data_IF_754205184988
#
_entry.id   IF_754205184988
#
_cell.length_a   1.000
_cell.length_b   1.000
_cell.length_c   1.000
_cell.angle_alpha   90.00
_cell.angle_beta   90.00
_cell.angle_gamma   90.00
#
_symmetry.space_group_name_H-M   'P 1'
#
loop_
_entity.id
_entity.type
_entity.pdbx_description
1 polymer ?
#
# COMPACT_ATOMS: atom_id res chain seq x y z
N UNK A 1 15.08 25.29 -17.84
CA UNK A 1 14.11 25.71 -17.19
C UNK A 1 12.43 24.64 -16.89
N UNK A 2 12.63 24.03 -18.06
CA UNK A 2 11.41 23.07 -18.27
C UNK A 2 11.66 22.15 -17.52
N UNK A 3 12.60 21.72 -17.09
CA UNK A 3 12.15 19.80 -16.02
C UNK A 3 12.56 20.59 -14.47
N UNK A 4 12.60 21.32 -14.20
CA UNK A 4 12.08 21.89 -12.57
C UNK A 4 10.59 22.04 -12.70
N UNK A 5 9.84 22.53 -13.72
CA UNK A 5 8.66 22.65 -13.44
C UNK A 5 7.97 21.14 -13.92
N UNK A 6 8.34 20.13 -14.61
CA UNK A 6 7.84 19.00 -15.00
C UNK A 6 8.26 18.39 -13.66
N UNK A 7 9.43 18.62 -12.81
CA UNK A 7 9.34 17.92 -11.62
C UNK A 7 8.32 18.33 -10.83
N UNK A 8 7.59 19.54 -10.46
CA UNK A 8 6.75 19.90 -9.63
C UNK A 8 5.66 19.39 -9.53
N UNK A 9 5.35 19.25 -11.14
CA UNK A 9 4.00 18.58 -11.11
C UNK A 9 3.26 17.05 -11.13
N UNK A 10 4.23 16.59 -11.19
CA UNK A 10 4.09 14.91 -11.30
C UNK A 10 4.10 15.02 -9.53
N UNK A 11 4.80 15.55 -8.87
CA UNK A 11 5.21 15.10 -7.44
C UNK A 11 3.79 15.83 -6.85
N UNK A 12 3.26 16.66 -7.36
CA UNK A 12 2.31 16.86 -6.10
C UNK A 12 0.81 16.88 -7.16
N UNK A 13 0.96 15.79 -8.36
CA UNK A 13 0.04 15.43 -8.37
C UNK A 13 -0.08 14.15 -7.76
N UNK A 14 1.18 13.11 -7.39
CA UNK A 14 0.91 11.84 -6.66
C UNK A 14 1.05 12.52 -4.84
N UNK A 15 1.42 13.81 -4.78
CA UNK A 15 0.45 13.99 -3.19
C UNK A 15 -0.95 14.16 -3.34
N UNK A 16 -1.56 15.02 -4.10
CA UNK A 16 -3.20 14.88 -4.25
C UNK A 16 -3.56 13.45 -4.28
N UNK A 17 -3.28 12.57 -4.69
CA UNK A 17 -3.56 11.35 -5.02
C UNK A 17 -3.66 10.31 -3.68
N UNK A 18 -2.17 10.71 -2.59
CA UNK A 18 -2.20 9.74 -1.91
C UNK A 18 -2.96 10.48 -0.55
N UNK A 19 -2.71 11.31 -0.50
CA UNK A 19 -3.77 12.41 0.51
C UNK A 19 -4.87 12.14 0.10
N UNK A 20 -5.70 12.16 -1.29
CA UNK A 20 -7.26 11.46 -0.90
C UNK A 20 -7.15 10.09 -0.78
N UNK A 21 -6.25 9.32 -0.87
CA UNK A 21 -6.56 8.01 -0.23
C UNK A 21 -6.61 7.91 1.22
N UNK A 22 -5.45 8.58 1.79
CA UNK A 22 -5.61 9.07 3.24
C UNK A 22 -6.87 9.38 3.72
N UNK A 23 -7.68 10.00 3.09
CA UNK A 23 -9.21 10.56 3.66
C UNK A 23 -10.06 9.85 3.77
N UNK A 24 -9.65 8.94 2.03
CA UNK A 24 -10.85 8.00 2.40
C UNK A 24 -10.80 6.61 2.71
N UNK A 25 -9.12 6.70 3.00
CA UNK A 25 -9.17 4.82 3.84
C UNK A 25 -8.24 4.97 4.69
N UNK A 26 -7.10 5.69 4.99
CA UNK A 26 -6.59 5.80 6.13
C UNK A 26 -7.13 5.89 7.57
N UNK A 27 -6.95 5.09 8.24
CA UNK A 27 -7.44 4.21 9.40
C UNK A 27 -6.50 4.86 10.55
N UNK A 28 -5.70 5.98 10.34
CA UNK A 28 -5.08 6.87 11.24
C UNK A 28 -3.71 6.69 11.00
N UNK A 29 -2.97 5.77 9.31
CA UNK A 29 -1.77 4.90 9.20
C UNK A 29 -1.36 6.44 8.24
N UNK A 30 -0.02 6.92 8.34
CA UNK A 30 0.43 7.72 7.87
C UNK A 30 1.06 7.62 6.53
N UNK A 31 1.17 7.48 5.36
CA UNK A 31 2.31 7.50 4.02
C UNK A 31 3.57 8.02 4.73
N UNK A 32 4.50 7.45 4.54
CA UNK A 32 6.00 7.47 4.44
C UNK A 32 6.33 8.09 3.19
N UNK A 33 7.26 9.07 2.68
CA UNK A 33 7.26 9.34 2.15
C UNK A 33 9.14 9.48 2.13
N UNK A 34 9.61 9.05 0.45
CA UNK A 34 11.37 8.94 0.47
C UNK A 34 11.19 9.09 -0.89
N UNK A 35 11.88 10.38 -1.11
CA UNK A 35 12.38 11.57 -1.98
C UNK A 35 13.81 11.11 -2.18
N UNK A 36 14.18 10.27 -3.45
CA UNK A 36 15.38 10.12 -3.89
C UNK A 36 15.46 10.95 -5.13
N UNK A 37 16.14 12.55 -4.74
CA UNK A 37 16.59 13.11 -5.17
C UNK A 37 17.81 12.94 -6.89
N UNK A 38 18.38 12.15 -6.42
CA UNK A 38 19.09 11.70 -7.62
C UNK A 38 18.85 10.68 -8.52
N UNK A 39 17.41 10.58 -8.40
CA UNK A 39 16.83 9.52 -10.01
C UNK A 39 15.83 10.22 -10.04
N UNK A 40 15.46 11.34 -9.79
CA UNK A 40 14.20 11.74 -10.02
C UNK A 40 12.82 11.13 -9.92
N UNK A 41 13.15 10.13 -8.93
CA UNK A 41 12.09 9.04 -8.43
C UNK A 41 11.56 9.52 -6.78
N UNK A 42 10.44 9.37 -6.88
CA UNK A 42 9.39 9.80 -5.93
C UNK A 42 8.55 8.16 -5.28
N UNK A 43 9.40 8.35 -3.95
CA UNK A 43 9.09 6.77 -3.49
C UNK A 43 7.53 7.59 -2.41
N UNK A 44 6.65 6.57 -2.32
CA UNK A 44 5.88 6.36 -0.98
C UNK A 44 5.32 5.08 -0.22
N UNK A 45 5.49 5.05 0.61
CA UNK A 45 5.31 3.71 1.35
C UNK A 45 4.06 3.79 2.10
N UNK A 46 2.66 2.99 2.03
CA UNK A 46 2.05 3.17 2.90
C UNK A 46 1.78 1.92 3.76
N UNK A 47 1.57 2.19 4.87
CA UNK A 47 1.56 1.08 5.97
C UNK A 47 -0.05 0.35 6.15
N UNK A 48 0.14 -0.70 5.88
CA UNK A 48 -1.26 -1.46 6.32
C UNK A 48 -1.04 -2.31 7.72
N UNK A 49 -1.94 -3.29 8.30
CA UNK A 49 -1.72 -4.17 9.48
C UNK A 49 -1.00 -4.82 9.10
N UNK A 50 -1.52 -5.87 7.97
CA UNK A 50 -0.50 -7.10 7.18
C UNK A 50 0.50 -6.28 6.19
N UNK A 51 0.51 -5.32 5.51
CA UNK A 51 1.36 -5.02 4.26
C UNK A 51 1.90 -3.78 4.64
N UNK A 52 2.95 -3.73 3.48
CA UNK A 52 3.75 -2.22 3.17
C UNK A 52 3.73 -2.42 1.96
N UNK A 53 2.86 -0.70 1.35
CA UNK A 53 2.82 -0.81 0.07
C UNK A 53 3.63 0.28 -0.40
N UNK A 54 4.76 -0.16 -1.70
CA UNK A 54 5.94 0.59 -2.03
C UNK A 54 5.47 0.96 -3.57
N UNK A 55 5.32 2.40 -3.55
CA UNK A 55 4.51 3.34 -5.15
C UNK A 55 5.84 4.23 -5.34
N UNK A 56 6.06 3.98 -6.42
CA UNK A 56 7.12 4.58 -7.15
C UNK A 56 6.63 5.62 -8.26
N UNK A 57 7.07 6.63 -8.40
CA UNK A 57 6.38 7.07 -9.67
C UNK A 57 8.35 8.17 -10.21
N UNK A 58 7.95 8.35 -11.54
CA UNK A 58 8.92 8.93 -12.02
C UNK A 58 7.91 10.00 -13.23
N UNK A 59 8.48 10.98 -13.83
CA UNK A 59 7.68 11.70 -14.64
C UNK A 59 7.30 11.23 -16.07
N UNK A 60 7.67 9.49 -16.30
CA UNK A 60 6.99 8.56 -17.20
C UNK A 60 6.26 7.05 -16.92
N UNK A 61 7.10 7.07 -15.27
CA UNK A 61 6.50 6.26 -14.66
C UNK A 61 5.80 6.09 -13.40
N UNK A 62 4.68 4.64 -13.04
CA UNK A 62 4.06 4.23 -11.90
C UNK A 62 3.71 3.26 -11.92
N UNK A 63 4.08 2.16 -10.57
CA UNK A 63 4.41 0.99 -9.63
C UNK A 63 4.46 1.46 -8.69
N UNK A 64 4.01 -0.24 -8.41
CA UNK A 64 3.41 -0.29 -6.79
C UNK A 64 3.80 -1.67 -6.31
N UNK A 65 4.32 -2.09 -5.66
CA UNK A 65 4.99 -3.09 -4.75
C UNK A 65 3.99 -3.75 -3.56
N UNK A 66 4.05 -4.78 -3.52
CA UNK A 66 3.16 -5.01 -2.18
C UNK A 66 4.33 -5.79 -1.24
N UNK A 67 4.69 -5.84 -0.12
CA UNK A 67 5.33 -6.68 0.61
C UNK A 67 4.90 -6.73 1.92
N UNK A 68 5.04 -8.37 2.64
CA UNK A 68 4.25 -8.55 3.91
C UNK A 68 5.11 -7.83 5.11
N UNK A 69 4.52 -7.67 6.31
CA UNK A 69 5.19 -7.25 7.37
C UNK A 69 5.64 -8.18 7.99
N UNK A 70 5.11 -9.57 8.17
CA UNK A 70 5.48 -11.00 9.02
C UNK A 70 5.96 -11.81 8.12
N UNK A 71 7.18 -12.23 8.21
CA UNK A 71 7.34 -13.68 7.83
C UNK A 71 6.44 -14.53 7.70
N UNK A 72 6.19 -15.77 6.95
CA UNK A 72 5.64 -17.07 7.50
C UNK A 72 6.28 -17.83 8.62
N UNK A 73 6.11 -18.50 9.61
CA UNK A 73 6.77 -19.58 10.25
C UNK A 73 7.49 -20.84 9.02
N UNK A 74 8.98 -20.48 9.30
CA UNK A 74 9.99 -21.15 8.55
C UNK A 74 10.62 -20.47 7.90
N UNK A 75 10.09 -19.24 7.27
CA UNK A 75 10.62 -18.15 6.67
C UNK A 75 11.56 -17.00 6.90
N UNK A 76 12.57 -16.54 6.83
CA UNK A 76 13.86 -15.66 7.74
C UNK A 76 14.02 -13.96 6.35
N UNK A 77 12.60 -14.25 5.24
CA UNK A 77 12.43 -13.21 4.46
C UNK A 77 11.33 -13.11 4.25
N UNK A 78 10.37 -11.16 4.29
CA UNK A 78 9.22 -11.44 3.34
C UNK A 78 9.15 -11.72 2.40
N UNK A 79 7.76 -11.68 2.27
CA UNK A 79 7.08 -12.24 0.45
C UNK A 79 6.53 -10.75 0.14
N UNK A 80 7.09 -10.47 -1.21
CA UNK A 80 6.60 -9.48 -1.71
C UNK A 80 5.83 -9.72 -2.93
N UNK A 81 4.60 -8.68 -3.52
CA UNK A 81 4.19 -9.49 -4.81
C UNK A 81 4.22 -7.90 -5.37
N UNK A 82 4.58 -7.98 -6.68
CA UNK A 82 4.27 -6.70 -8.04
C UNK A 82 2.77 -6.57 -8.02
N UNK A 83 1.87 -5.63 -8.15
CA UNK A 83 0.85 -4.46 -8.01
C UNK A 83 1.16 -3.90 -9.41
N UNK A 84 0.01 -3.63 -10.34
CA UNK A 84 -0.04 -3.34 -11.33
C UNK A 84 0.82 -1.91 -11.19
N UNK A 85 1.47 -1.53 -12.70
CA UNK A 85 2.61 -0.62 -13.22
C UNK A 85 2.14 -0.17 -14.16
N UNK A 86 2.72 0.80 -14.94
CA UNK A 86 2.57 1.28 -16.16
C UNK A 86 2.97 2.88 -16.23
N UNK A 87 2.75 3.89 -17.63
CA UNK A 87 2.52 4.96 -17.73
C UNK A 87 2.48 5.78 -15.95
N UNK A 88 2.76 7.22 -15.76
CA UNK A 88 2.33 8.19 -15.08
C UNK A 88 1.24 8.56 -15.59
N UNK A 89 0.28 8.40 -15.23
CA UNK A 89 -1.19 8.28 -15.43
C UNK A 89 -2.18 7.88 -14.70
N UNK A 90 -3.58 8.88 -14.86
CA UNK A 90 -4.68 8.31 -13.77
C UNK A 90 -5.12 7.08 -14.03
N UNK A 91 -5.07 6.26 -14.69
CA UNK A 91 -5.59 4.76 -15.00
C UNK A 91 -4.41 3.80 -14.53
N UNK A 92 -3.34 4.21 -14.71
CA UNK A 92 -1.90 3.51 -13.84
C UNK A 92 -2.54 3.56 -12.33
N UNK A 93 -2.95 4.77 -11.98
CA UNK A 93 -3.31 4.92 -10.43
C UNK A 93 -4.16 4.32 -9.95
N UNK A 94 -5.30 4.43 -10.72
CA UNK A 94 -6.38 3.60 -10.14
C UNK A 94 -5.99 1.66 -10.52
N UNK A 95 -5.67 1.46 -11.17
CA UNK A 95 -5.33 -0.14 -11.21
C UNK A 95 -4.55 -0.28 -10.20
N UNK A 96 -3.45 0.26 -10.03
CA UNK A 96 -2.83 0.14 -8.42
C UNK A 96 -3.75 0.26 -7.22
N UNK A 97 -4.86 1.42 -6.89
CA UNK A 97 -5.10 1.39 -5.91
C UNK A 97 -6.62 -0.21 -5.79
N UNK A 98 -7.31 -0.53 -7.01
CA UNK A 98 -8.11 -1.25 -7.03
C UNK A 98 -7.02 -2.69 -6.74
N UNK A 99 -5.66 -2.83 -7.01
CA UNK A 99 -4.76 -3.78 -6.53
C UNK A 99 -4.85 -3.78 -5.23
N UNK A 100 -4.27 -2.64 -4.70
CA UNK A 100 -3.74 -2.53 -3.18
C UNK A 100 -5.42 -3.44 -2.47
N UNK A 101 -6.53 -2.27 -2.98
CA UNK A 101 -8.18 -2.93 -2.29
C UNK A 101 -8.45 -4.24 -1.86
N UNK A 102 -8.00 -4.81 -3.54
CA UNK A 102 -8.17 -6.40 -3.47
C UNK A 102 -7.36 -7.00 -2.82
N UNK A 103 -6.14 -6.74 -2.73
CA UNK A 103 -5.23 -7.26 -1.74
C UNK A 103 -5.52 -7.73 -0.51
N UNK A 104 -6.11 -6.15 0.20
CA UNK A 104 -6.38 -6.26 1.49
C UNK A 104 -7.66 -6.87 1.87
N UNK A 105 -8.51 -6.96 1.29
CA UNK A 105 -10.10 -7.61 0.90
C UNK A 105 -9.89 -8.91 0.83
N UNK A 106 -9.41 -9.51 0.18
CA UNK A 106 -9.20 -10.54 0.23
C UNK A 106 -8.79 -11.03 2.10
N UNK A 107 -8.14 -10.62 2.71
CA UNK A 107 -8.07 -10.87 4.10
C UNK A 107 -9.43 -11.11 4.86
N UNK A 108 -10.32 -10.29 4.13
CA UNK A 108 -11.73 -10.10 5.41
C UNK A 108 -12.93 -11.51 4.44
N UNK A 109 -12.31 -11.59 3.52
CA UNK A 109 -12.95 -12.75 2.20
C UNK A 109 -13.01 -14.26 3.57
N UNK A 110 -11.25 -14.35 3.40
CA UNK A 110 -11.13 -15.28 4.17
C UNK A 110 -11.70 -15.56 5.58
N UNK A 111 -11.74 -14.32 6.76
CA UNK A 111 -12.25 -14.30 7.75
C UNK A 111 -13.71 -14.53 7.45
N UNK A 112 -14.85 -14.08 6.49
CA UNK A 112 -15.95 -14.68 6.45
C UNK A 112 -16.22 -15.75 6.93
N UNK A 113 -15.37 -16.42 5.67
CA UNK A 113 -16.01 -17.87 5.23
C UNK A 113 -15.18 -19.07 6.21
N UNK A 114 -14.05 -18.73 7.67
CA UNK A 114 -14.15 -19.21 8.72
C UNK A 114 -15.23 -19.33 9.17
N UNK A 115 -15.68 -18.25 9.85
CA UNK A 115 -17.12 -17.71 10.58
C UNK A 115 -18.33 -18.39 10.12
N UNK A 116 -18.45 -18.78 8.82
CA UNK A 116 -19.41 -19.27 8.16
C UNK A 116 -19.17 -20.90 8.19
N UNK A 117 -17.76 -21.55 8.42
CA UNK A 117 -17.31 -22.85 8.69
C UNK A 117 -17.68 -22.97 10.36
N UNK A 118 -17.96 -21.80 10.83
CA UNK A 118 -17.56 -22.60 12.48
C UNK A 118 -16.15 -22.04 13.06
N UNK A 119 -15.57 -21.93 12.45
CA UNK A 119 -14.04 -21.17 13.08
C UNK A 119 -14.29 -19.69 13.69
N UNK A 120 -14.91 -19.46 15.03
CA UNK A 120 -14.46 -18.34 15.58
C UNK A 120 -13.26 -18.39 16.62
N UNK A 121 -12.45 -17.27 15.59
CA UNK A 121 -10.91 -16.70 16.32
C UNK A 121 -11.17 -16.73 17.32
N UNK A 122 -10.95 -17.21 18.74
CA UNK A 122 -10.69 -17.05 20.63
C UNK A 122 -10.43 -15.80 19.87
N UNK A 123 -11.45 -14.37 20.89
CA UNK A 123 -10.74 -13.55 20.67
C UNK A 123 -9.82 -13.48 22.17
N UNK A 124 -8.71 -13.05 22.11
CA UNK A 124 -7.70 -13.61 23.31
C UNK A 124 -8.13 -12.91 24.47
N UNK A 125 -8.32 -14.13 25.35
CA UNK A 125 -8.99 -13.72 27.19
C UNK A 125 -7.60 -12.92 27.32
N UNK A 126 -8.59 -11.80 28.08
CA UNK A 126 -7.76 -11.01 29.15
C UNK A 126 -8.75 -11.55 29.98
N UNK A 127 -8.52 -12.82 30.56
CA UNK A 127 -8.92 -13.21 32.21
C UNK A 127 -7.52 -12.79 32.41
N UNK A 128 -8.18 -11.33 33.28
CA UNK A 128 -7.52 -11.29 34.79
C UNK A 128 -8.55 -11.04 36.00
N UNK A 129 -8.64 -12.61 36.08
CA UNK A 129 -9.01 -12.62 37.58
C UNK A 129 -7.96 -12.21 38.48
N UNK A 130 -7.96 -11.32 39.09
CA UNK A 130 -7.78 -11.56 40.78
C UNK A 130 -8.64 -9.89 41.26
#
# INVERSE_FOLDING_TARGET
MTECIAKSVYTDTLKRWVVELESRYGRGQKALWDINEADDMIGVRLYTDGHVYSIKATPVFLGCTASTRKARPGEDWTRGNDLADGEFNEETWLKILKDIVSYELKSISNYVLKMNNGFIPETCCESKET
#
